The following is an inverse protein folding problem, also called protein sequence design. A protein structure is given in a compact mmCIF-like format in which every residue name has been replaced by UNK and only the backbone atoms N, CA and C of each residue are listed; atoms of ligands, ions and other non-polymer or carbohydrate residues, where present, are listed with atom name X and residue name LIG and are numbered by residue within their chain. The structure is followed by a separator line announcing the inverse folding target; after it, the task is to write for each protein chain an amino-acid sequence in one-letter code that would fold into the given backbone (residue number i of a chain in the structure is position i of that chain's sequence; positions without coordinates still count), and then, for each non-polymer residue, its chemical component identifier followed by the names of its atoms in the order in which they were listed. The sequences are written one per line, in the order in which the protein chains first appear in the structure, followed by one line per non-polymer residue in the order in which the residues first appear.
data_IF_599134229333
#
_entry.id   IF_599134229333
#
_cell.length_a   1.000
_cell.length_b   1.000
_cell.length_c   1.000
_cell.angle_alpha   90.00
_cell.angle_beta   90.00
_cell.angle_gamma   90.00
#
_symmetry.space_group_name_H-M   'P 1'
#
loop_
_entity.id
_entity.type
_entity.pdbx_description
1 polymer ?
#
# COMPACT_ATOMS: atom_id res chain seq x y z
N UNK A 1 -20.97 18.79 -2.93
CA UNK A 1 -20.32 18.09 -1.40
C UNK A 1 -19.88 18.81 -0.78
N UNK A 2 -20.03 19.31 0.21
CA UNK A 2 -19.53 20.25 1.66
C UNK A 2 -18.04 19.38 1.96
N UNK A 3 -16.89 20.19 1.71
CA UNK A 3 -15.61 20.13 2.21
C UNK A 3 -16.11 20.11 3.82
N UNK A 4 -16.58 18.96 4.15
CA UNK A 4 -16.17 19.58 5.90
C UNK A 4 -15.22 20.00 6.53
N UNK A 5 -14.94 21.37 6.94
CA UNK A 5 -13.83 21.48 7.53
C UNK A 5 -13.27 20.75 8.77
N UNK A 6 -12.52 19.88 8.18
CA UNK A 6 -11.67 19.27 9.16
C UNK A 6 -10.70 20.02 10.56
N UNK A 7 -10.10 20.83 9.79
CA UNK A 7 -9.78 21.75 10.86
C UNK A 7 -10.14 21.45 12.82
N UNK A 8 -11.15 21.42 13.00
CA UNK A 8 -11.80 21.24 14.44
C UNK A 8 -10.53 19.60 14.79
N UNK A 9 -10.08 18.77 13.93
CA UNK A 9 -9.29 17.63 14.58
C UNK A 9 -7.90 17.93 14.69
N UNK A 10 -7.44 18.97 13.54
CA UNK A 10 -6.29 19.38 14.35
C UNK A 10 -6.06 20.08 15.60
N UNK A 11 -7.22 21.20 15.90
CA UNK A 11 -7.19 21.70 16.69
C UNK A 11 -7.07 20.64 18.39
N UNK A 12 -7.96 19.79 17.97
CA UNK A 12 -8.22 18.79 19.03
C UNK A 12 -6.89 18.33 19.54
N UNK A 13 -6.48 17.76 18.49
CA UNK A 13 -4.68 16.97 18.45
C UNK A 13 -3.70 18.08 19.00
N UNK A 14 -3.90 19.45 18.58
CA UNK A 14 -3.19 20.47 19.54
C UNK A 14 -3.15 20.81 20.74
N UNK A 15 -4.47 20.59 21.22
CA UNK A 15 -4.96 21.03 22.54
C UNK A 15 -4.52 20.03 23.38
N UNK A 16 -4.62 18.51 23.04
CA UNK A 16 -4.03 17.52 24.06
C UNK A 16 -2.76 17.36 23.15
N UNK A 17 -1.93 18.14 23.21
CA UNK A 17 -0.30 17.78 23.43
C UNK A 17 0.10 16.63 22.10
N UNK A 18 -1.02 16.34 21.43
CA UNK A 18 -0.62 15.31 20.66
C UNK A 18 0.38 15.70 19.16
N UNK A 19 1.48 15.21 18.95
CA UNK A 19 2.12 15.71 17.72
C UNK A 19 1.96 14.88 16.40
N UNK A 20 1.45 15.48 15.71
CA UNK A 20 0.89 14.29 14.34
C UNK A 20 1.66 14.93 13.36
N UNK A 21 1.72 14.66 12.17
CA UNK A 21 2.56 14.02 10.64
C UNK A 21 1.44 13.90 9.59
N UNK A 22 2.02 14.54 8.46
CA UNK A 22 1.07 13.92 7.48
C UNK A 22 2.55 13.25 6.73
N UNK A 23 2.06 12.33 6.25
CA UNK A 23 3.15 11.50 5.06
C UNK A 23 2.42 11.87 3.63
N UNK A 24 3.77 11.94 3.10
CA UNK A 24 3.89 11.77 1.56
C UNK A 24 3.94 10.95 0.68
N UNK A 25 3.58 10.26 -0.30
CA UNK A 25 3.18 9.32 -0.45
C UNK A 25 4.39 8.28 -1.35
N UNK A 26 5.63 8.80 -1.49
CA UNK A 26 6.88 8.47 -1.33
C UNK A 26 7.62 7.89 0.41
N UNK A 27 7.09 8.73 0.97
CA UNK A 27 7.04 8.56 2.22
C UNK A 27 6.07 7.38 2.96
N UNK A 28 5.04 6.89 2.42
CA UNK A 28 4.12 5.91 2.44
C UNK A 28 5.04 4.50 1.90
N UNK A 29 5.38 4.93 0.70
CA UNK A 29 6.37 3.59 -0.05
C UNK A 29 7.37 3.12 0.40
N UNK A 30 8.33 4.36 1.18
CA UNK A 30 9.65 3.97 1.87
C UNK A 30 9.19 3.08 2.99
N UNK A 31 8.57 3.63 3.95
CA UNK A 31 7.87 2.71 5.41
C UNK A 31 7.29 1.42 4.54
N UNK A 32 6.60 1.13 3.86
CA UNK A 32 6.19 -0.41 3.54
C UNK A 32 7.75 -1.00 2.39
N UNK A 33 8.96 -0.23 1.56
CA UNK A 33 9.92 -0.65 1.10
C UNK A 33 10.82 -1.20 2.56
N UNK A 34 10.79 -0.42 3.61
CA UNK A 34 11.52 -1.07 4.61
C UNK A 34 11.26 -1.64 5.66
N UNK A 35 10.13 -1.94 5.77
CA UNK A 35 9.46 -2.91 6.18
C UNK A 35 10.08 -4.04 6.70
N UNK A 36 9.60 -5.13 7.07
CA UNK A 36 10.33 -6.87 7.29
C UNK A 36 12.07 -7.05 6.85
N UNK A 37 12.62 -5.84 7.32
CA UNK A 37 14.09 -5.81 7.56
C UNK A 37 14.56 -5.06 6.41
N UNK A 38 13.86 -4.46 5.38
CA UNK A 38 13.73 -3.95 4.12
C UNK A 38 13.86 -5.34 2.96
N UNK A 39 13.38 -6.28 3.40
CA UNK A 39 12.71 -7.84 2.42
C UNK A 39 12.70 -6.70 0.90
N UNK A 40 13.18 -7.62 -0.32
CA UNK A 40 12.48 -7.08 -1.62
C UNK A 40 11.22 -7.42 -1.56
N UNK A 41 10.53 -6.46 -1.85
CA UNK A 41 9.23 -6.78 -2.49
C UNK A 41 8.93 -7.37 -3.91
N UNK A 42 8.34 -8.56 -4.26
CA UNK A 42 7.96 -9.00 -5.48
C UNK A 42 7.02 -8.54 -6.50
N UNK A 43 7.30 -8.03 -7.53
CA UNK A 43 6.23 -7.71 -8.38
C UNK A 43 5.85 -6.26 -8.05
N UNK A 44 5.62 -5.54 -9.06
CA UNK A 44 5.10 -4.19 -8.74
C UNK A 44 3.39 -4.45 -8.39
N UNK A 45 2.51 -5.16 -9.13
CA UNK A 45 1.64 -5.17 -8.32
C UNK A 45 1.42 -5.33 -6.97
N UNK A 46 2.49 -5.99 -6.54
CA UNK A 46 2.27 -5.98 -5.00
C UNK A 46 2.39 -5.18 -3.95
N UNK A 47 2.77 -3.85 -4.73
CA UNK A 47 2.65 -2.54 -3.62
C UNK A 47 0.92 -2.31 -3.80
N UNK A 48 0.65 -2.30 -4.99
CA UNK A 48 -0.76 -2.18 -5.55
C UNK A 48 -1.57 -2.83 -4.58
N UNK A 49 -1.62 -4.24 -4.24
CA UNK A 49 -2.29 -5.18 -3.79
C UNK A 49 -2.42 -4.31 -2.31
N UNK A 50 -0.99 -4.74 -1.63
CA UNK A 50 -1.04 -4.13 -0.13
C UNK A 50 -1.73 -2.82 0.13
N UNK A 51 -1.23 -1.99 -0.80
CA UNK A 51 -1.84 -0.74 0.08
C UNK A 51 -3.26 -0.55 -0.25
N UNK A 52 -4.25 -1.26 -1.26
CA UNK A 52 -5.24 -1.46 -1.65
C UNK A 52 -5.71 -1.92 0.29
N UNK A 53 -5.54 -3.46 0.33
CA UNK A 53 -6.14 -3.99 1.51
C UNK A 53 -5.42 -3.55 2.79
N UNK A 54 -5.04 -2.73 2.58
CA UNK A 54 -4.56 -1.54 3.87
C UNK A 54 -5.41 -0.39 4.25
N UNK A 55 -6.50 -1.22 5.26
CA UNK A 55 -7.87 -0.07 5.02
C UNK A 55 -7.54 1.41 5.55
N UNK A 56 -6.49 2.10 5.33
CA UNK A 56 -6.07 3.07 6.20
C UNK A 56 -5.21 3.76 4.99
N UNK A 57 -5.25 3.65 4.24
CA UNK A 57 -4.60 3.86 2.51
C UNK A 57 -4.56 5.03 2.44
N UNK A 58 -3.19 5.73 1.96
CA UNK A 58 -3.40 7.08 1.30
C UNK A 58 -3.85 7.31 -0.11
N UNK A 59 -3.93 6.53 -0.20
CA UNK A 59 -3.81 5.89 -2.16
C UNK A 59 -5.48 6.07 -3.04
N UNK A 60 -5.90 6.42 -3.29
CA UNK A 60 -6.76 5.56 -4.60
C UNK A 60 -6.68 4.95 -5.50
N UNK A 61 -7.41 4.16 -5.19
CA UNK A 61 -7.91 3.16 -6.65
C UNK A 61 -8.83 3.12 -7.40
N UNK A 62 -8.19 2.23 -8.77
CA UNK A 62 -9.60 1.91 -9.89
C UNK A 62 -9.27 0.63 -10.16
N UNK A 63 -9.32 -0.23 -10.87
CA UNK A 63 -9.49 -1.18 -11.72
C UNK A 63 -8.67 -0.91 -12.55
N UNK A 64 -7.64 -1.41 -12.93
CA UNK A 64 -6.71 -1.79 -13.79
C UNK A 64 -7.20 -3.01 -14.50
N UNK A 65 -8.00 -3.59 -15.41
CA UNK A 65 -8.36 -4.77 -16.28
C UNK A 65 -9.02 -5.84 -14.96
N UNK A 66 -8.11 -6.26 -13.98
CA UNK A 66 -8.73 -6.94 -12.98
C UNK A 66 -8.37 -6.94 -11.77
N UNK A 67 -7.63 -6.24 -11.33
CA UNK A 67 -6.27 -5.70 -10.34
C UNK A 67 -6.43 -4.36 -9.77
N UNK A 68 -6.43 -3.96 -8.71
CA UNK A 68 -6.47 -2.81 -8.42
C UNK A 68 -5.17 -2.00 -8.24
N UNK A 69 -5.69 -1.05 -9.14
CA UNK A 69 -4.20 0.10 -9.32
C UNK A 69 -4.62 1.62 -8.98
N UNK A 70 -3.27 2.14 -8.34
CA UNK A 70 -3.30 3.90 -8.24
C UNK A 70 -2.45 4.22 -9.31
N UNK A 71 -2.87 4.92 -9.74
CA UNK A 71 -1.72 5.89 -10.83
C UNK A 71 -1.23 7.09 -9.76
N UNK A 72 -1.66 7.47 -8.57
CA UNK A 72 -0.67 8.33 -7.72
C UNK A 72 0.29 7.56 -7.37
N UNK A 73 0.19 5.99 -6.70
CA UNK A 73 1.50 5.04 -5.67
C UNK A 73 2.47 4.75 -7.07
N UNK A 74 2.24 4.26 -8.58
CA UNK A 74 2.67 4.42 -10.04
C UNK A 74 3.54 5.32 -9.80
N UNK A 75 3.09 6.67 -10.00
CA UNK A 75 4.02 7.64 -9.72
C UNK A 75 5.12 7.39 -8.77
N UNK A 76 4.43 7.83 -7.87
CA UNK A 76 5.90 7.65 -6.41
C UNK A 76 6.52 6.48 -6.87
N UNK A 77 6.30 5.20 -6.99
CA UNK A 77 6.97 4.19 -7.48
C UNK A 77 8.19 4.65 -8.65
N UNK A 78 8.04 4.99 -9.74
CA UNK A 78 8.57 5.64 -10.47
C UNK A 78 9.75 7.21 -9.96
N UNK A 79 9.21 7.91 -9.17
CA UNK A 79 10.08 9.35 -8.46
C UNK A 79 10.93 8.22 -7.84
N UNK A 80 11.04 7.43 -7.23
CA UNK A 80 11.37 6.72 -6.33
C UNK A 80 12.54 5.94 -6.85
N UNK A 81 11.95 5.24 -7.63
CA UNK A 81 13.40 4.51 -9.04
C UNK A 81 14.31 5.51 -9.81
N UNK A 82 13.67 6.50 -9.89
CA UNK A 82 14.78 7.69 -10.69
C UNK A 82 15.42 8.54 -9.19
N UNK A 83 15.09 8.65 -8.41
CA UNK A 83 16.08 9.43 -7.50
C UNK A 83 16.63 8.17 -7.09
N UNK A 84 16.56 6.82 -6.97
CA UNK A 84 18.04 6.44 -6.48
C UNK A 84 17.28 5.63 -5.01
N UNK A 85 16.51 6.21 -4.76
CA UNK A 85 15.89 5.46 -3.20
C UNK A 85 15.51 4.17 -3.34
N UNK A 86 14.69 3.39 -4.59
CA UNK A 86 14.27 2.48 -4.76
C UNK A 86 15.26 1.94 -6.29
N UNK A 87 15.63 0.38 -5.82
CA UNK A 87 15.95 -0.05 -7.10
C UNK A 87 15.23 -1.05 -7.26
N UNK A 88 15.41 -1.59 -8.15
CA UNK A 88 14.69 -2.81 -9.05
C UNK A 88 15.83 -3.60 -10.24
N UNK A 89 15.57 -5.10 -9.67
CA UNK A 89 16.15 -6.48 -10.27
C UNK A 89 15.75 -7.25 -10.41
N UNK A 90 15.85 -8.08 -11.48
CA UNK A 90 15.62 -9.43 -11.70
C UNK A 90 15.98 -10.71 -10.96
N UNK A 91 14.75 -10.96 -10.39
CA UNK A 91 14.74 -12.30 -9.74
C UNK A 91 14.24 -13.48 -9.97
N UNK A 92 14.23 -14.46 -10.13
CA UNK A 92 14.15 -15.79 -10.36
C UNK A 92 13.27 -16.55 -9.40
N UNK A 93 12.43 -16.84 -8.40
CA UNK A 93 11.55 -16.83 -7.37
C UNK A 93 10.31 -18.39 -8.48
N UNK A 94 10.80 -19.32 -7.35
CA UNK A 94 9.98 -20.58 -7.85
C UNK A 94 9.83 -20.62 -9.59
N UNK A 95 10.93 -20.73 -9.98
CA UNK A 95 10.96 -20.71 -11.78
C UNK A 95 10.36 -19.84 -12.45
N UNK A 96 9.70 -18.59 -11.63
CA UNK A 96 9.55 -17.79 -12.25
C UNK A 96 10.65 -16.37 -12.59
N UNK A 97 10.54 -15.86 -13.55
CA UNK A 97 10.83 -14.74 -13.61
C UNK A 97 10.44 -13.26 -12.95
N UNK A 98 11.00 -12.84 -11.92
CA UNK A 98 9.68 -11.22 -11.40
C UNK A 98 10.96 -10.53 -10.64
N UNK A 99 10.43 -9.38 -11.13
CA UNK A 99 10.92 -8.04 -10.74
C UNK A 99 10.86 -7.80 -8.99
N UNK A 100 11.73 -7.49 -8.32
CA UNK A 100 12.15 -7.19 -7.34
C UNK A 100 12.49 -5.89 -6.62
N UNK A 101 11.33 -5.42 -5.72
CA UNK A 101 12.24 -3.72 -5.41
C UNK A 101 12.39 -3.33 -4.25
N UNK A 102 13.55 -2.67 -4.14
CA UNK A 102 14.21 -2.93 -2.45
C UNK A 102 14.98 -1.62 -2.28
N UNK A 103 14.76 -1.34 -1.56
CA UNK A 103 15.67 -0.13 -1.12
C UNK A 103 17.40 -0.24 -1.31
N UNK A 104 17.91 0.84 -2.14
CA UNK A 104 19.23 1.46 -2.07
C UNK A 104 19.97 1.36 -1.08
N UNK A 105 21.42 1.72 -0.81
CA UNK A 105 21.57 2.75 0.35
C UNK A 105 21.60 3.30 0.97
N UNK A 106 21.32 4.37 -0.19
CA UNK A 106 20.91 5.73 -0.29
C UNK A 106 19.02 6.35 0.52
N UNK A 107 18.55 4.74 0.41
CA UNK A 107 17.09 4.66 0.54
C UNK A 107 16.97 3.74 2.03
N UNK A 108 17.46 2.71 2.25
CA UNK A 108 18.06 2.62 3.54
C UNK A 108 18.36 3.56 4.43
N UNK A 109 19.36 4.82 4.28
CA UNK A 109 19.27 5.89 5.10
C UNK A 109 18.57 6.74 5.20
N UNK A 110 17.51 7.06 4.05
CA UNK A 110 16.48 8.05 4.44
C UNK A 110 15.41 7.66 5.01
N UNK A 111 15.20 5.81 5.15
CA UNK A 111 14.07 5.21 5.82
C UNK A 111 14.26 5.28 7.41
N UNK A 112 15.97 5.00 7.46
CA UNK A 112 16.06 5.46 9.31
C UNK A 112 15.66 6.62 9.40
N UNK A 113 15.84 7.57 8.64
CA UNK A 113 16.31 9.19 9.43
C UNK A 113 14.74 9.05 9.40
N UNK A 114 13.67 8.75 8.37
CA UNK A 114 12.44 8.85 8.69
C UNK A 114 11.55 8.27 10.02
N UNK A 115 11.99 6.92 10.13
CA UNK A 115 11.34 6.05 11.29
C UNK A 115 11.93 6.81 12.52
N UNK A 116 13.01 7.48 12.20
CA UNK A 116 13.35 7.76 13.56
C UNK A 116 13.13 9.62 13.98
N UNK A 117 12.34 9.80 13.05
CA UNK A 117 11.68 11.19 13.10
C UNK A 117 10.34 11.03 13.47
N UNK A 118 10.11 10.08 13.35
CA UNK A 118 8.66 10.20 12.97
C UNK A 118 7.35 8.57 14.14
N UNK A 119 8.41 7.86 14.68
CA UNK A 119 7.99 6.81 15.52
C UNK A 119 7.57 6.58 16.29
N UNK A 120 7.46 8.22 17.34
CA UNK A 120 6.67 8.53 18.45
C UNK A 120 5.48 9.34 18.15
N UNK A 121 5.41 9.25 16.93
CA UNK A 121 4.27 10.86 16.96
C UNK A 121 3.11 9.91 16.18
N UNK A 122 2.04 10.80 15.84
CA UNK A 122 0.42 10.25 15.00
C UNK A 122 0.87 10.79 13.94
N UNK A 123 -0.01 9.67 12.89
CA UNK A 123 -0.07 10.08 11.38
C UNK A 123 -1.69 10.41 11.42
N UNK A 124 -1.36 11.67 10.53
CA UNK A 124 -2.90 12.33 10.18
C UNK A 124 -3.04 11.70 8.55
N UNK A 125 -4.18 10.55 8.14
CA UNK A 125 -4.44 10.11 7.19
C UNK A 125 -5.82 10.77 6.83
N UNK A 126 -5.39 11.02 5.31
CA UNK A 126 -6.72 11.62 4.36
C UNK A 126 -7.74 13.11 5.19
N UNK A 127 -6.30 13.57 5.55
CA UNK A 127 -7.11 14.71 6.82
C UNK A 127 -8.13 14.53 7.84
N UNK A 128 -8.63 12.93 8.39
CA UNK A 128 -9.49 12.92 9.06
C UNK A 128 -9.31 11.35 9.92
N UNK A 129 -8.12 10.51 9.66
CA UNK A 129 -7.98 9.41 10.28
C UNK A 129 -6.53 10.04 11.23
N UNK A 130 -6.83 9.79 12.44
CA UNK A 130 -5.25 9.57 13.59
C UNK A 130 -4.81 8.06 14.03
N UNK A 131 -3.71 7.60 13.63
CA UNK A 131 -2.79 6.63 13.79
C UNK A 131 -1.64 7.17 14.73
N UNK A 132 -1.08 6.10 15.46
CA UNK A 132 -0.25 5.99 16.13
C UNK A 132 0.97 5.18 15.26
N UNK A 133 2.32 6.21 14.44
CA UNK A 133 3.19 5.59 13.72
C UNK A 133 3.53 4.12 14.13
N UNK A 134 3.94 4.07 15.35
CA UNK A 134 4.37 2.10 15.37
C UNK A 134 2.81 1.52 15.32
N UNK A 135 1.91 1.79 15.25
CA UNK A 135 0.17 0.60 14.90
C UNK A 135 1.12 0.55 13.21
N UNK A 136 0.91 1.83 12.71
CA UNK A 136 1.18 2.03 10.99
C UNK A 136 2.39 1.09 10.94
N UNK A 137 3.14 1.28 11.11
CA UNK A 137 4.64 0.70 10.93
C UNK A 137 4.16 -1.40 11.17
N UNK A 138 3.54 -1.60 12.31
CA UNK A 138 3.46 -2.85 12.30
C UNK A 138 2.66 -3.43 10.80
N UNK A 139 1.10 -2.78 10.87
CA UNK A 139 0.64 -3.05 10.35
C UNK A 139 1.12 -3.34 8.49
N UNK A 140 1.87 -2.34 8.20
CA UNK A 140 2.64 -2.55 6.85
C UNK A 140 3.61 -3.65 6.94
N UNK A 141 3.92 -3.78 8.08
CA UNK A 141 4.98 -5.14 8.20
C UNK A 141 4.23 -6.28 7.76
N UNK A 142 3.47 -6.64 8.46
CA UNK A 142 2.17 -7.46 8.94
C UNK A 142 1.75 -8.11 7.50
N UNK A 143 1.25 -6.66 6.27
CA UNK A 143 0.67 -7.11 5.21
C UNK A 143 1.73 -7.13 4.63
N UNK A 144 3.06 -7.14 4.36
CA UNK A 144 3.97 -7.11 3.73
C UNK A 144 4.65 -8.78 3.72
N UNK A 145 4.71 -9.06 5.07
CA UNK A 145 5.29 -10.44 5.24
C UNK A 145 3.91 -11.44 4.94
N UNK A 146 2.32 -10.94 4.68
CA UNK A 146 1.78 -12.06 3.98
C UNK A 146 1.61 -11.91 2.96
N UNK A 147 1.53 -11.14 2.09
CA UNK A 147 1.03 -10.28 0.66
C UNK A 147 2.65 -10.89 -0.11
N UNK A 148 3.47 -10.25 0.49
CA UNK A 148 4.70 -10.33 -0.60
C UNK A 148 5.49 -11.79 -1.47
N UNK A 149 5.53 -11.78 -2.48
CA UNK A 149 5.51 -13.14 -3.19
C UNK A 149 4.53 -14.41 -3.54
N UNK A 150 3.62 -13.51 -3.24
CA UNK A 150 2.41 -14.23 -3.17
C UNK A 150 2.10 -14.55 -4.92
N UNK A 151 1.63 -15.35 -5.36
CA UNK A 151 1.35 -15.27 -7.28
C UNK A 151 -0.09 -14.39 -7.33
N UNK A 152 0.07 -13.32 -8.82
CA UNK A 152 -1.20 -12.92 -9.07
C UNK A 152 -2.39 -13.43 -8.40
N UNK A 153 -2.43 -14.70 -9.36
CA UNK A 153 -3.85 -15.22 -9.03
C UNK A 153 -4.36 -15.49 -7.58
N UNK A 154 -3.29 -15.60 -6.91
CA UNK A 154 -3.44 -15.93 -5.40
C UNK A 154 -3.95 -15.00 -4.82
N UNK A 155 -3.51 -13.58 -5.02
CA UNK A 155 -3.65 -12.32 -4.72
C UNK A 155 -5.38 -11.96 -4.96
N UNK A 156 -5.75 -12.25 -6.44
CA UNK A 156 -6.56 -11.97 -7.01
C UNK A 156 -7.97 -12.74 -6.48
N UNK A 157 -7.61 -14.32 -5.97
CA UNK A 157 -8.20 -14.94 -5.54
C UNK A 157 -8.95 -14.36 -3.76
N UNK A 158 -8.09 -13.97 -3.18
CA UNK A 158 -8.53 -12.89 -1.48
C UNK A 158 -9.03 -12.08 -2.46
N UNK A 159 -8.73 -11.17 -3.45
CA UNK A 159 -9.83 -9.53 -3.66
C UNK A 159 -11.06 -10.61 -3.44
N UNK A 160 -11.48 -11.45 -4.58
CA UNK A 160 -12.55 -11.74 -4.45
C UNK A 160 -13.61 -12.53 -3.27
N UNK A 161 -12.67 -13.29 -2.60
CA UNK A 161 -13.24 -13.58 -1.62
C UNK A 161 -13.42 -12.56 -0.67
N UNK A 162 -12.86 -11.17 -0.65
CA UNK A 162 -13.20 -10.40 0.07
C UNK A 162 -14.33 -9.31 -0.84
N UNK A 163 -14.40 -9.34 -2.14
CA UNK A 163 -15.66 -8.63 -2.68
C UNK A 163 -16.85 -9.83 -2.79
N UNK A 164 -16.66 -10.43 -2.48
CA UNK A 164 -18.09 -11.23 -1.99
C UNK A 164 -18.88 -10.75 -0.49
N UNK A 165 -18.06 -10.09 -0.02
CA UNK A 165 -18.82 -9.34 0.95
C UNK A 165 -19.22 -7.77 0.80
N UNK A 166 -18.99 -7.58 -0.25
CA UNK A 166 -19.98 -6.36 -0.55
C UNK A 166 -18.90 -5.33 -0.96
N UNK A 167 -17.97 -5.28 0.42
CA UNK A 167 -17.46 -3.62 0.64
C UNK A 167 -16.31 -3.02 -0.15
N UNK A 168 -15.77 -4.17 -0.97
CA UNK A 168 -14.26 -3.79 -1.89
C UNK A 168 -15.28 -3.41 -3.31
N UNK A 169 -16.18 -4.13 -3.82
CA UNK A 169 -16.83 -3.66 -5.20
C UNK A 169 -16.72 -2.52 -5.56
N UNK A 170 -17.25 -1.71 -3.94
CA UNK A 170 -18.19 -0.53 -3.98
C UNK A 170 -16.28 0.50 -4.50
N UNK A 171 -15.50 0.28 -3.63
CA UNK A 171 -14.38 1.02 -3.65
C UNK A 171 -13.28 0.91 -5.23
N UNK A 172 -13.32 -0.34 -5.52
CA UNK A 172 -12.83 -0.29 -6.78
C UNK A 172 -13.86 -0.28 -7.88
N UNK A 173 -15.27 0.37 -7.50
CA UNK A 173 -16.03 0.52 -8.68
C UNK A 173 -16.32 -0.75 -9.23
N UNK A 174 -16.34 -1.60 -9.55
CA UNK A 174 -16.56 -2.72 -9.64
C UNK A 174 -17.98 -2.97 -10.43
N UNK A 175 -18.30 -3.55 -11.73
CA UNK A 175 -19.72 -3.61 -12.02
C UNK A 175 -19.90 -5.19 -12.55
N UNK A 176 -20.94 -5.61 -12.02
CA UNK A 176 -21.53 -7.20 -11.76
C UNK A 176 -20.93 -7.36 -13.24
N UNK A 177 -20.92 -7.36 -14.39
CA UNK A 177 -19.89 -7.78 -15.38
C UNK A 177 -18.45 -8.37 -14.97
N UNK A 178 -17.89 -7.37 -14.37
CA UNK A 178 -16.41 -7.21 -13.87
C UNK A 178 -16.37 -8.71 -12.88
N UNK A 179 -17.33 -8.26 -11.97
CA UNK A 179 -17.38 -9.22 -10.49
C UNK A 179 -17.73 -10.43 -11.28
N UNK A 180 -18.47 -11.14 -12.25
CA UNK A 180 -18.72 -12.37 -12.79
C UNK A 180 -17.75 -13.21 -13.38
N UNK A 181 -16.59 -11.56 -14.34
CA UNK A 181 -15.49 -12.46 -15.07
C UNK A 181 -14.43 -12.93 -14.00
N UNK A 182 -14.32 -12.01 -12.92
CA UNK A 182 -13.03 -12.61 -12.18
C UNK A 182 -13.55 -13.89 -11.26
N UNK A 183 -15.02 -14.11 -10.99
CA UNK A 183 -15.44 -15.36 -10.36
C UNK A 183 -14.84 -16.45 -11.19
N UNK A 184 -15.24 -16.36 -12.55
CA UNK A 184 -15.08 -17.41 -13.98
C UNK A 184 -13.07 -17.49 -13.89
N UNK A 185 -12.40 -16.41 -14.02
CA UNK A 185 -11.21 -16.68 -13.98
C UNK A 185 -10.61 -17.33 -13.09
N UNK A 186 -11.01 -17.36 -12.26
CA UNK A 186 -10.86 -17.91 -10.46
C UNK A 186 -10.89 -19.72 -10.59
N UNK A 187 -12.34 -19.63 -11.39
CA UNK A 187 -12.92 -21.01 -11.26
C UNK A 187 -12.17 -21.99 -12.10
N UNK A 188 -11.86 -21.81 -13.60
CA UNK A 188 -10.92 -21.96 -14.51
C UNK A 188 -9.56 -22.17 -14.26
N UNK A 189 -8.98 -21.15 -13.20
CA UNK A 189 -7.55 -20.47 -13.33
C UNK A 189 -6.64 -21.65 -12.48
N UNK A 190 -7.29 -22.94 -11.96
CA UNK A 190 -6.65 -23.67 -10.94
C UNK A 190 -6.46 -23.30 -9.30
N UNK A 191 -6.74 -22.78 -8.87
CA UNK A 191 -6.12 -22.08 -7.92
C UNK A 191 -7.56 -22.97 -6.18
#
# INVERSE_FOLDING_TARGET
MSTVNNEWKKSVLEKAGLQYITLTGEEWVLLLAGADSSSPILGEYTFHFIFFLYPFSPFNFKTLLIAPYSEQLDKCLKRMLDGGILIKEIKVVNTMVTEAYKLSLKGNTVYRNLKNKIYKKQVLINNHIVRPVANVLNELESLKKTYNGRELFKLLALLIAKVKNNDFALELRLQDHEIQYLKRVIRYGGV
#
